data_IF_444851717359
#
_entry.id   IF_444851717359
#
_cell.length_a   1.000
_cell.length_b   1.000
_cell.length_c   1.000
_cell.angle_alpha   90.00
_cell.angle_beta   90.00
_cell.angle_gamma   90.00
#
_symmetry.space_group_name_H-M   'P 1'
#
loop_
_entity.id
_entity.type
_entity.pdbx_description
1 polymer ?
#
# COMPACT_ATOMS: atom_id res chain seq x y z
N UNK A 1 -20.95 -18.12 24.35
CA UNK A 1 -20.20 -19.19 23.94
C UNK A 1 -19.08 -18.02 22.99
N UNK A 2 -17.58 -17.88 23.40
CA UNK A 2 -16.90 -17.56 22.57
C UNK A 2 -17.02 -17.90 21.22
N UNK A 3 -17.40 -17.67 19.95
CA UNK A 3 -17.49 -18.04 18.70
C UNK A 3 -15.76 -17.98 18.69
N UNK A 4 -15.46 -19.10 17.68
CA UNK A 4 -14.31 -18.94 17.32
C UNK A 4 -14.24 -17.66 16.20
N UNK A 5 -12.87 -17.00 16.58
CA UNK A 5 -12.47 -15.93 15.46
C UNK A 5 -11.85 -16.81 14.58
N UNK A 6 -12.75 -16.97 13.72
CA UNK A 6 -11.93 -17.53 12.24
C UNK A 6 -11.07 -16.30 11.76
N UNK A 7 -9.92 -15.96 12.03
CA UNK A 7 -8.22 -15.43 11.18
C UNK A 7 -8.84 -16.48 9.81
N UNK A 8 -9.86 -15.44 8.64
CA UNK A 8 -9.67 -16.51 7.39
C UNK A 8 -8.41 -15.94 7.02
N UNK A 9 -7.66 -17.06 6.50
CA UNK A 9 -6.30 -17.24 6.29
C UNK A 9 -6.32 -16.22 4.31
N UNK A 10 -5.42 -14.95 4.70
CA UNK A 10 -5.40 -14.17 3.95
C UNK A 10 -4.48 -15.16 2.53
N UNK A 11 -4.77 -15.12 1.62
CA UNK A 11 -4.60 -15.97 -0.10
C UNK A 11 -3.65 -15.03 -0.63
N UNK A 12 -2.70 -15.61 -1.37
CA UNK A 12 -2.04 -14.79 -2.50
C UNK A 12 -3.18 -14.20 -3.37
N UNK A 13 -4.17 -14.82 -3.80
CA UNK A 13 -5.46 -14.54 -4.98
C UNK A 13 -6.06 -13.28 -4.08
N UNK A 14 -6.05 -12.92 -2.93
CA UNK A 14 -7.00 -11.80 -2.30
C UNK A 14 -5.76 -10.75 -2.36
N UNK A 15 -4.30 -11.04 -2.03
CA UNK A 15 -3.60 -9.85 -2.06
C UNK A 15 -3.59 -9.24 -3.35
N UNK A 16 -3.29 -10.19 -4.32
CA UNK A 16 -3.51 -9.50 -5.74
C UNK A 16 -4.35 -8.85 -6.31
N UNK A 17 -5.80 -9.47 -5.85
CA UNK A 17 -7.20 -8.28 -5.55
C UNK A 17 -7.11 -7.08 -5.18
N UNK A 18 -6.65 -7.59 -4.22
CA UNK A 18 -6.44 -6.16 -3.08
C UNK A 18 -5.56 -4.86 -3.98
N UNK A 19 -4.46 -5.40 -4.21
CA UNK A 19 -3.45 -5.03 -5.01
C UNK A 19 -4.19 -4.11 -5.84
N UNK A 20 -4.95 -4.75 -6.92
CA UNK A 20 -5.65 -4.27 -8.36
C UNK A 20 -6.53 -3.23 -7.84
N UNK A 21 -7.33 -3.21 -6.85
CA UNK A 21 -8.47 -2.56 -6.17
C UNK A 21 -7.70 -1.28 -6.45
N UNK A 22 -6.49 -1.11 -5.38
CA UNK A 22 -6.01 -0.08 -4.70
C UNK A 22 -5.53 0.40 -5.42
N UNK A 23 -4.46 0.15 -7.18
CA UNK A 23 -3.57 0.74 -7.22
C UNK A 23 -4.59 2.07 -8.60
N UNK A 24 -3.45 3.32 -8.09
CA UNK A 24 -4.53 4.12 -8.78
C UNK A 24 -5.46 4.43 -8.33
N UNK A 25 -5.50 4.59 -6.80
CA UNK A 25 -6.47 5.12 -6.29
C UNK A 25 -5.43 5.71 -4.69
N UNK A 26 -6.66 6.49 -3.47
CA UNK A 26 -6.05 7.01 -2.40
C UNK A 26 -6.95 6.16 -1.31
N UNK A 27 -7.79 5.11 -2.01
CA UNK A 27 -8.38 4.35 -1.34
C UNK A 27 -7.93 3.39 0.03
N UNK A 28 -8.30 3.58 0.96
CA UNK A 28 -8.08 3.09 2.80
C UNK A 28 -8.17 1.73 1.97
N UNK A 29 -7.26 0.54 3.29
CA UNK A 29 -7.23 -0.30 2.78
C UNK A 29 -8.77 -1.21 4.05
N UNK A 30 -9.09 -0.09 4.58
CA UNK A 30 -10.36 -0.77 5.14
C UNK A 30 -11.36 -0.44 4.48
N UNK A 31 -11.28 0.09 4.00
CA UNK A 31 -12.39 0.14 2.13
C UNK A 31 -12.35 -0.46 1.50
N UNK A 32 -11.15 -1.09 1.01
CA UNK A 32 -11.16 -2.06 0.40
C UNK A 32 -11.09 -3.65 0.61
N UNK A 33 -11.25 -3.85 1.98
CA UNK A 33 -11.61 -4.46 2.59
C UNK A 33 -13.13 -5.04 2.22
N UNK A 34 -14.16 -4.20 2.84
CA UNK A 34 -15.35 -3.98 2.59
C UNK A 34 -15.93 -3.70 1.21
N UNK A 35 -15.42 -3.32 0.46
CA UNK A 35 -15.66 -3.10 -1.07
C UNK A 35 -15.49 -5.09 -1.49
N UNK A 36 -14.00 -5.50 -0.95
CA UNK A 36 -13.85 -6.56 -2.09
C UNK A 36 -14.14 -8.00 -1.06
N UNK A 37 -14.90 -7.79 0.29
CA UNK A 37 -15.74 -8.60 1.44
C UNK A 37 -14.18 -9.73 1.50
N UNK A 38 -13.03 -8.97 1.78
CA UNK A 38 -11.78 -9.59 2.31
C UNK A 38 -11.48 -9.31 4.08
N UNK A 39 -11.07 -10.30 4.95
CA UNK A 39 -10.18 -9.91 6.22
C UNK A 39 -9.70 -8.92 6.26
N UNK A 40 -10.22 -7.99 7.61
CA UNK A 40 -9.11 -6.97 7.73
C UNK A 40 -8.14 -7.82 8.31
N UNK A 41 -6.92 -6.48 8.41
CA UNK A 41 -5.50 -7.44 8.51
C UNK A 41 -4.94 -6.50 8.61
N UNK A 42 -4.24 -6.29 10.23
CA UNK A 42 -3.02 -5.35 10.14
C UNK A 42 -1.49 -4.74 9.23
N UNK A 43 -1.31 -5.83 8.94
CA UNK A 43 -0.42 -6.42 8.09
C UNK A 43 -0.63 -6.36 7.01
N UNK A 44 -1.53 -5.62 5.85
CA UNK A 44 -1.92 -5.29 4.53
C UNK A 44 -0.93 -4.87 3.74
N UNK A 45 -0.55 -3.71 4.25
CA UNK A 45 0.77 -2.54 3.82
C UNK A 45 1.38 -3.02 3.69
N UNK A 46 2.38 -4.63 4.44
CA UNK A 46 3.59 -5.45 4.53
C UNK A 46 3.34 -6.25 2.73
N UNK A 47 1.92 -7.14 3.17
CA UNK A 47 1.65 -8.43 2.23
C UNK A 47 1.33 -7.33 0.68
N UNK A 48 1.63 -6.67 0.68
CA UNK A 48 0.53 -5.59 -0.73
C UNK A 48 2.08 -5.74 -1.19
N UNK A 49 3.26 -5.61 -0.47
CA UNK A 49 4.60 -5.65 -0.87
C UNK A 49 4.95 -6.83 -1.79
N UNK A 50 4.34 -8.50 -1.39
CA UNK A 50 4.78 -9.10 -2.28
C UNK A 50 3.97 -9.36 -3.75
N UNK A 51 3.07 -8.37 -3.85
CA UNK A 51 1.96 -7.94 -5.14
C UNK A 51 2.75 -6.86 -6.27
N UNK A 52 3.76 -6.22 -5.76
CA UNK A 52 4.07 -5.03 -5.96
C UNK A 52 4.19 -3.66 -5.88
N UNK A 53 2.66 -3.77 -4.69
CA UNK A 53 1.75 -2.52 -4.78
C UNK A 53 2.30 -2.06 -3.38
N UNK A 54 2.67 -0.59 -3.47
CA UNK A 54 3.36 0.43 -2.16
C UNK A 54 2.54 1.25 -1.82
N UNK A 55 2.00 2.14 -0.79
CA UNK A 55 1.45 3.75 -0.58
C UNK A 55 2.08 4.87 -0.31
N UNK A 56 2.31 5.69 -1.19
CA UNK A 56 3.19 6.66 -0.73
C UNK A 56 2.57 7.57 0.51
N UNK A 57 3.84 7.54 1.63
CA UNK A 57 3.43 8.00 2.87
C UNK A 57 2.86 9.18 3.04
N UNK A 58 2.80 10.40 2.05
CA UNK A 58 1.99 11.82 2.17
C UNK A 58 1.01 11.66 1.17
N UNK A 59 0.71 11.20 0.18
CA UNK A 59 -0.72 11.81 -0.66
C UNK A 59 -1.77 10.33 -0.50
N UNK A 60 -1.13 9.18 0.21
CA UNK A 60 -1.58 7.64 0.34
C UNK A 60 -2.31 6.82 -1.09
N UNK A 61 -1.61 7.72 -1.99
CA UNK A 61 -1.86 6.94 -2.92
C UNK A 61 -1.24 5.92 -3.62
N UNK A 62 -1.84 5.03 -3.86
CA UNK A 62 -1.19 3.46 -4.16
C UNK A 62 -0.66 3.45 -5.50
N UNK A 63 0.70 3.20 -5.86
CA UNK A 63 1.16 2.63 -6.80
C UNK A 63 1.92 1.20 -7.43
N UNK A 64 2.16 1.11 -8.23
CA UNK A 64 2.74 -0.22 -9.15
C UNK A 64 4.28 -0.14 -7.71
N UNK A 65 4.58 -1.38 -7.14
CA UNK A 65 6.16 -0.69 -6.79
C UNK A 65 6.79 -0.28 -7.73
N UNK A 66 8.64 0.18 -7.09
CA UNK A 66 9.69 0.67 -7.78
C UNK A 66 8.97 2.09 -8.47
N UNK A 67 7.85 3.04 -8.33
CA UNK A 67 7.33 4.43 -8.40
C UNK A 67 7.41 5.35 -6.84
N UNK A 68 7.91 4.63 -6.19
CA UNK A 68 8.00 5.45 -5.05
C UNK A 68 9.56 5.61 -4.82
N UNK A 69 10.22 6.63 -4.10
CA UNK A 69 11.80 7.07 -3.86
C UNK A 69 11.41 6.87 -2.24
N UNK A 70 12.34 5.75 -1.45
CA UNK A 70 12.03 5.54 0.19
C UNK A 70 13.25 6.90 0.68
N UNK A 71 12.31 7.51 1.37
CA UNK A 71 12.34 8.87 2.66
C UNK A 71 12.65 7.96 4.08
N UNK A 72 13.89 8.13 4.36
CA UNK A 72 14.34 7.92 5.86
C UNK A 72 13.61 8.72 6.67
N UNK A 73 13.14 9.85 6.38
CA UNK A 73 12.26 10.53 7.48
C UNK A 73 10.71 10.10 7.66
N UNK A 74 10.29 9.63 6.76
CA UNK A 74 8.96 8.90 6.14
C UNK A 74 8.78 7.50 6.86
N UNK A 75 9.89 6.78 6.94
CA UNK A 75 10.33 5.46 6.80
C UNK A 75 9.31 4.59 5.49
N UNK A 76 9.36 5.06 4.33
CA UNK A 76 8.58 5.01 3.70
C UNK A 76 8.53 5.51 2.11
N UNK A 77 8.34 4.95 1.12
CA UNK A 77 7.70 5.56 0.04
C UNK A 77 7.11 7.08 -0.40
N UNK A 78 7.56 7.83 -1.15
CA UNK A 78 6.99 8.80 -1.45
C UNK A 78 7.25 8.74 -3.40
N UNK A 79 5.88 9.39 -3.83
CA UNK A 79 6.13 9.70 -5.69
C UNK A 79 6.96 10.85 -5.98
N UNK A 80 7.20 11.12 -6.80
CA UNK A 80 7.61 12.01 -7.61
C UNK A 80 6.85 13.56 -7.30
N UNK A 81 5.80 13.47 -7.28
CA UNK A 81 5.17 14.94 -6.97
C UNK A 81 4.75 15.08 -5.28
N UNK A 82 5.02 14.34 -4.62
CA UNK A 82 5.44 14.43 -3.36
C UNK A 82 7.07 14.91 -2.74
N UNK A 83 7.85 14.22 -3.35
CA UNK A 83 8.78 15.12 -3.12
C UNK A 83 9.49 16.50 -3.32
N UNK A 84 10.47 16.79 -2.55
CA UNK A 84 10.60 18.42 -2.03
C UNK A 84 11.74 18.56 -3.41
N UNK A 85 12.48 19.75 -4.01
CA UNK A 85 12.87 19.74 -4.92
C UNK A 85 14.63 19.08 -4.29
N UNK A 86 14.52 19.59 -3.17
CA UNK A 86 16.14 18.76 -2.22
C UNK A 86 16.19 17.05 -2.20
N UNK A 87 14.71 16.60 -2.12
CA UNK A 87 14.81 14.99 -2.35
C UNK A 87 14.84 14.55 -3.91
N UNK A 88 14.46 15.65 -4.65
CA UNK A 88 14.64 15.05 -5.95
C UNK A 88 15.68 15.43 -6.71
N UNK A 89 16.28 16.79 -5.88
CA UNK A 89 17.98 16.23 -6.14
C UNK A 89 18.98 15.50 -6.62
N UNK A 90 18.74 14.88 -4.95
CA UNK A 90 19.24 13.55 -4.61
C UNK A 90 19.07 12.38 -5.18
N UNK A 91 17.64 11.98 -5.57
CA UNK A 91 17.60 10.93 -6.68
C UNK A 91 17.77 10.74 -7.75
N UNK A 92 18.16 12.37 -8.65
CA UNK A 92 18.76 12.72 -9.57
C UNK A 92 17.02 12.95 -10.74
N UNK A 93 16.13 13.18 -10.62
CA UNK A 93 14.62 13.79 -10.84
C UNK A 93 14.96 14.85 -11.40
N UNK A 94 15.75 16.27 -11.17
CA UNK A 94 15.86 17.70 -11.58
C UNK A 94 16.01 17.94 -13.13
#
# INVERSE_FOLDING_TARGET
MPGDIKCEEITRADIEKMGEYLVGTCTSILMACDALDLPEDPDWDDKLLDVNVERCKRCEHWFESCMLEFIEADNGGSCDDCLTEEEKDEFGKT
#
